data_IF_937318973606
#
_entry.id   IF_937318973606
#
_cell.length_a   1.000
_cell.length_b   1.000
_cell.length_c   1.000
_cell.angle_alpha   90.00
_cell.angle_beta   90.00
_cell.angle_gamma   90.00
#
_symmetry.space_group_name_H-M   'P 1'
#
loop_
_entity.id
_entity.type
_entity.pdbx_description
1 polymer ?
#
# COMPACT_ATOMS: atom_id res chain seq x y z
N UNK A 1 -18.64 0.42 25.42
CA UNK A 1 -17.63 1.41 26.14
C UNK A 1 -16.29 0.96 25.62
N UNK A 2 -15.54 0.77 24.78
CA UNK A 2 -14.57 0.75 24.02
C UNK A 2 -13.55 1.32 25.44
N UNK A 3 -12.71 0.25 26.57
CA UNK A 3 -11.68 1.10 27.41
C UNK A 3 -10.87 1.72 26.92
N UNK A 4 -10.03 3.12 27.06
CA UNK A 4 -9.47 3.53 26.62
C UNK A 4 -7.85 3.26 27.59
N UNK A 5 -7.60 2.03 26.76
CA UNK A 5 -5.85 1.38 27.35
C UNK A 5 -5.15 2.75 27.58
N UNK A 6 -4.70 2.70 28.70
CA UNK A 6 -3.42 3.47 28.68
C UNK A 6 -2.07 3.05 28.24
N UNK A 7 -1.53 3.96 28.06
CA UNK A 7 -0.20 4.16 27.57
C UNK A 7 0.72 3.08 28.62
N UNK A 8 0.77 3.56 29.71
CA UNK A 8 1.08 2.71 30.76
C UNK A 8 1.07 0.96 30.81
N UNK A 9 -0.25 0.28 30.23
CA UNK A 9 -0.94 -1.05 30.21
C UNK A 9 -0.28 -1.14 28.47
N UNK A 10 0.08 -1.02 27.89
CA UNK A 10 1.12 -1.25 26.64
C UNK A 10 2.61 -1.25 26.95
N UNK A 11 2.92 -0.22 27.69
CA UNK A 11 4.16 -0.47 28.01
C UNK A 11 4.60 -1.68 28.69
N UNK A 12 3.57 -2.50 29.30
CA UNK A 12 4.04 -3.71 29.58
C UNK A 12 3.59 -4.92 28.90
N UNK A 13 3.20 -4.70 27.67
CA UNK A 13 3.10 -6.06 26.81
C UNK A 13 4.96 -5.70 25.85
N UNK A 14 4.58 -7.53 25.62
CA UNK A 14 5.77 -7.46 24.49
C UNK A 14 5.76 -6.68 23.22
N UNK A 15 6.33 -6.76 22.50
CA UNK A 15 6.22 -5.87 21.16
C UNK A 15 5.25 -7.32 20.34
N UNK A 16 5.64 -8.52 20.49
CA UNK A 16 4.39 -9.42 19.61
C UNK A 16 2.86 -8.70 19.75
N UNK A 17 2.77 -8.97 21.43
CA UNK A 17 1.56 -8.90 21.81
C UNK A 17 0.97 -7.32 21.08
N UNK A 18 1.77 -6.38 21.31
CA UNK A 18 1.26 -5.01 20.54
C UNK A 18 0.90 -5.17 18.94
N UNK A 19 1.39 -5.90 18.60
CA UNK A 19 1.42 -6.01 17.20
C UNK A 19 0.42 -7.25 17.06
N UNK A 20 -0.14 -8.06 17.44
CA UNK A 20 -1.00 -9.11 17.57
C UNK A 20 -2.57 -8.48 18.19
N UNK A 21 -2.84 -7.33 19.09
CA UNK A 21 -3.40 -7.01 19.21
C UNK A 21 -4.09 -5.62 18.19
N UNK A 22 -2.81 -5.00 17.76
CA UNK A 22 -3.37 -4.29 16.76
C UNK A 22 -4.09 -4.59 15.69
N UNK A 23 -3.28 -6.33 14.83
CA UNK A 23 -4.12 -6.89 13.76
C UNK A 23 -5.63 -7.38 13.87
N UNK A 24 -5.47 -7.96 15.24
CA UNK A 24 -7.00 -7.74 15.48
C UNK A 24 -8.13 -6.60 15.37
N UNK A 25 -7.62 -5.32 15.93
CA UNK A 25 -8.22 -4.05 16.37
C UNK A 25 -8.81 -3.73 14.59
N UNK A 26 -7.76 -4.55 13.79
CA UNK A 26 -8.01 -3.77 12.15
C UNK A 26 -8.44 -4.88 11.29
N UNK A 27 -8.97 -6.71 11.87
CA UNK A 27 -10.11 -7.12 10.97
C UNK A 27 -10.85 -6.54 10.48
N UNK A 28 -10.97 -6.78 9.33
CA UNK A 28 -12.16 -6.68 8.25
C UNK A 28 -12.53 -5.12 8.55
N UNK A 29 -11.62 -4.43 8.76
CA UNK A 29 -11.95 -3.28 8.82
C UNK A 29 -11.12 -1.98 7.61
N UNK A 30 -10.57 -2.78 6.34
CA UNK A 30 -10.40 -2.41 5.25
C UNK A 30 -11.12 -1.90 5.03
N UNK A 31 -12.08 -2.44 4.41
CA UNK A 31 -13.70 -1.79 3.36
C UNK A 31 -14.51 -0.76 3.92
N UNK A 32 -14.43 -0.36 5.61
CA UNK A 32 -15.22 0.74 5.92
C UNK A 32 -14.85 1.96 5.19
N UNK A 33 -15.71 2.80 5.44
CA UNK A 33 -15.68 4.26 5.22
C UNK A 33 -14.66 4.96 5.54
N UNK A 34 -13.88 6.30 5.35
CA UNK A 34 -12.81 6.61 5.71
C UNK A 34 -12.53 7.30 7.11
N UNK A 35 -14.52 8.43 7.17
CA UNK A 35 -14.56 8.37 8.12
C UNK A 35 -14.53 7.57 9.65
N UNK A 36 -14.62 6.17 9.06
CA UNK A 36 -15.20 5.29 10.25
C UNK A 36 -13.23 4.71 10.72
N UNK A 37 -12.51 4.56 9.67
CA UNK A 37 -11.45 4.58 9.65
C UNK A 37 -10.38 5.15 10.50
N UNK A 38 -10.78 6.58 10.02
CA UNK A 38 -10.39 7.59 10.82
C UNK A 38 -10.39 7.50 12.64
N UNK A 39 -11.83 7.37 12.76
CA UNK A 39 -12.10 7.24 14.00
C UNK A 39 -11.93 5.89 14.49
N UNK A 40 -11.62 5.08 13.98
CA UNK A 40 -10.98 3.93 14.90
C UNK A 40 -9.19 4.37 14.89
N UNK A 41 -8.29 4.80 14.02
CA UNK A 41 -7.47 5.15 14.24
C UNK A 41 -7.19 6.18 15.36
N UNK A 42 -8.31 7.72 15.65
CA UNK A 42 -8.19 8.41 16.82
C UNK A 42 -8.44 8.02 17.94
N UNK A 43 -9.46 6.81 18.18
CA UNK A 43 -10.08 6.09 18.93
C UNK A 43 -9.50 4.95 19.83
N UNK A 44 -8.69 4.54 18.60
CA UNK A 44 -8.03 2.79 19.66
C UNK A 44 -6.86 2.64 19.11
N UNK A 45 -6.76 3.09 17.68
CA UNK A 45 -5.30 2.19 16.97
C UNK A 45 -3.71 3.15 17.51
N UNK A 46 -4.66 4.77 17.46
CA UNK A 46 -3.02 5.71 18.46
C UNK A 46 -1.87 4.97 19.21
N UNK A 47 -2.68 4.59 20.10
CA UNK A 47 -1.66 4.61 21.53
C UNK A 47 -0.91 3.46 21.43
N UNK A 48 -1.34 1.97 20.05
CA UNK A 48 -0.57 0.86 19.61
C UNK A 48 0.26 1.84 18.57
N UNK A 49 0.09 2.42 17.87
CA UNK A 49 0.56 2.97 16.50
C UNK A 49 2.01 4.11 17.48
N UNK A 50 1.74 4.49 18.36
CA UNK A 50 2.47 5.64 19.24
C UNK A 50 3.57 4.22 19.99
N UNK A 51 3.02 3.32 20.54
CA UNK A 51 3.87 2.65 21.50
C UNK A 51 5.10 2.03 20.56
N UNK A 52 4.27 0.91 19.52
CA UNK A 52 5.18 0.61 18.45
C UNK A 52 6.33 1.18 18.02
N UNK A 53 5.61 2.72 17.31
CA UNK A 53 6.84 3.79 16.99
C UNK A 53 7.90 4.13 17.86
N UNK A 54 7.12 3.79 19.48
CA UNK A 54 8.99 3.98 20.10
C UNK A 54 9.80 2.95 20.08
N UNK A 55 9.14 1.77 19.83
CA UNK A 55 10.01 0.69 20.09
C UNK A 55 10.27 0.12 18.54
N UNK A 56 10.51 1.04 17.58
CA UNK A 56 10.62 0.38 16.31
C UNK A 56 11.89 -0.03 16.25
N UNK A 57 12.53 -1.12 15.98
CA UNK A 57 14.16 -1.71 15.68
C UNK A 57 14.54 -1.09 15.10
N UNK A 58 14.75 -0.68 13.32
CA UNK A 58 15.00 0.43 12.75
C UNK A 58 14.68 2.09 12.58
N UNK A 59 14.72 2.76 13.86
CA UNK A 59 14.71 3.68 13.67
C UNK A 59 15.24 4.90 12.77
N UNK A 60 15.92 4.78 11.95
CA UNK A 60 16.41 5.50 11.27
C UNK A 60 15.94 4.78 9.51
N UNK A 61 15.70 5.95 9.12
CA UNK A 61 15.31 5.75 7.70
C UNK A 61 16.36 4.77 6.34
N UNK A 62 17.72 4.95 6.83
CA UNK A 62 19.01 4.55 5.93
C UNK A 62 18.97 3.04 6.47
N UNK A 63 18.62 2.36 7.79
CA UNK A 63 18.72 1.17 8.23
C UNK A 63 17.61 0.29 7.75
N UNK A 64 16.02 0.85 7.95
CA UNK A 64 15.38 0.60 7.05
C UNK A 64 15.29 -0.29 5.49
N UNK A 65 16.06 0.54 4.50
CA UNK A 65 16.29 -0.09 3.76
C UNK A 65 16.36 -1.31 3.03
N UNK A 66 17.08 -2.09 3.82
CA UNK A 66 17.27 -3.76 3.76
C UNK A 66 16.03 -4.11 4.68
N UNK A 67 15.44 -3.48 5.46
CA UNK A 67 14.61 -4.22 6.23
C UNK A 67 12.89 -4.61 5.52
N UNK A 68 13.03 -2.94 4.14
CA UNK A 68 11.71 -3.18 3.78
C UNK A 68 11.61 -3.83 2.02
N UNK A 69 12.81 -4.94 1.97
CA UNK A 69 12.70 -5.69 0.74
C UNK A 69 11.44 -6.71 1.03
N UNK A 70 11.28 -7.17 0.07
CA UNK A 70 9.99 -8.49 -0.11
C UNK A 70 8.67 -8.01 -0.22
N UNK A 71 7.91 -8.39 0.30
CA UNK A 71 6.49 -8.35 0.08
C UNK A 71 5.54 -8.54 1.07
N UNK A 72 4.54 -7.13 1.03
CA UNK A 72 3.97 -7.20 1.79
C UNK A 72 2.44 -7.06 1.63
N UNK A 73 1.65 -7.11 2.33
CA UNK A 73 0.01 -6.85 2.06
C UNK A 73 -0.39 -5.68 2.68
N UNK A 74 -1.08 -4.79 2.61
CA UNK A 74 -2.01 -3.86 3.20
C UNK A 74 -2.97 -4.50 3.92
N UNK A 75 -3.10 -4.75 5.15
CA UNK A 75 -3.88 -5.55 5.52
C UNK A 75 -5.19 -4.35 6.20
N UNK A 76 -4.73 -3.22 6.25
CA UNK A 76 -5.89 -2.01 6.94
C UNK A 76 -4.71 -0.40 6.37
N UNK A 77 -5.29 0.29 5.76
CA UNK A 77 -4.74 1.32 4.52
C UNK A 77 -6.29 3.00 5.28
N UNK A 78 -5.52 4.28 5.31
CA UNK A 78 -6.26 5.45 5.45
C UNK A 78 -6.01 5.94 3.50
N UNK A 79 -5.17 5.15 3.08
CA UNK A 79 -4.78 5.69 1.64
C UNK A 79 -6.18 5.51 0.86
N UNK A 80 -6.73 6.30 0.02
CA UNK A 80 -7.79 6.10 -0.81
C UNK A 80 -6.90 5.40 -2.49
N UNK A 81 -5.82 4.96 -2.38
CA UNK A 81 -4.95 4.30 -3.49
C UNK A 81 -5.07 3.73 -3.96
N UNK A 82 -5.82 2.41 -3.29
CA UNK A 82 -6.28 0.92 -3.00
C UNK A 82 -7.76 1.05 -3.47
N UNK A 83 -8.56 2.37 -3.65
CA UNK A 83 -9.87 2.58 -4.19
C UNK A 83 -10.01 3.27 -5.95
N UNK A 84 -8.65 3.35 -6.10
CA UNK A 84 -9.12 4.11 -7.46
C UNK A 84 -9.80 3.52 -8.54
N UNK A 85 -9.86 1.76 -8.45
CA UNK A 85 -10.73 1.56 -9.89
C UNK A 85 -11.75 0.91 -8.27
N UNK A 86 -12.89 0.26 -8.84
CA UNK A 86 -13.74 -0.68 -7.84
C UNK A 86 -13.63 -1.99 -7.82
N UNK A 87 -13.94 -2.58 -7.16
CA UNK A 87 -14.20 -4.02 -6.95
C UNK A 87 -12.43 -4.31 -6.77
N UNK A 88 -11.58 -3.85 -6.03
CA UNK A 88 -10.52 -4.29 -4.95
C UNK A 88 -10.77 -5.64 -4.07
N UNK A 89 -9.59 -6.76 -4.50
CA UNK A 89 -9.61 -8.01 -3.70
C UNK A 89 -8.32 -7.63 -2.98
N UNK A 90 -8.43 -7.07 -1.28
CA UNK A 90 -7.37 -7.10 -0.65
C UNK A 90 -6.33 -7.85 -0.84
N UNK A 91 -6.94 -9.03 -0.52
CA UNK A 91 -5.80 -10.37 -0.62
C UNK A 91 -5.18 -10.61 -1.53
N UNK A 92 -5.67 -10.01 -2.92
CA UNK A 92 -4.95 -9.78 -3.76
C UNK A 92 -4.37 -8.98 -4.48
N UNK A 93 -4.04 -7.78 -2.97
CA UNK A 93 -3.09 -6.13 -3.27
C UNK A 93 -2.07 -6.65 -2.78
N UNK A 94 -1.06 -5.78 -3.18
CA UNK A 94 0.73 -6.20 -2.55
C UNK A 94 1.32 -4.82 -2.67
N UNK A 95 2.43 -4.69 -1.83
CA UNK A 95 3.34 -3.52 -2.03
C UNK A 95 4.63 -4.95 -1.66
N UNK A 96 5.53 -4.76 -3.20
CA UNK A 96 6.50 -5.55 -3.49
C UNK A 96 8.00 -4.55 -3.53
N UNK A 97 8.58 -4.62 -2.84
CA UNK A 97 9.86 -4.12 -2.82
C UNK A 97 11.16 -4.35 -3.03
N UNK A 98 11.70 -4.45 -4.21
CA UNK A 98 13.14 -4.71 -4.88
C UNK A 98 14.14 -4.24 -4.31
N UNK A 99 15.22 -5.00 -4.38
CA UNK A 99 16.45 -4.17 -4.39
C UNK A 99 16.45 -2.95 -5.46
N UNK A 100 17.90 -2.02 -5.54
CA UNK A 100 18.10 -1.25 -6.26
C UNK A 100 17.11 -0.13 -6.00
N UNK A 101 16.70 0.56 -5.34
CA UNK A 101 15.33 1.56 -5.16
C UNK A 101 13.75 1.59 -6.12
N UNK A 102 13.67 0.45 -6.27
CA UNK A 102 12.01 0.62 -6.91
C UNK A 102 11.46 -0.45 -5.98
N UNK A 103 9.81 0.07 -5.74
CA UNK A 103 8.95 -0.65 -5.56
C UNK A 103 7.44 -0.53 -6.56
N UNK A 104 6.92 -1.41 -6.41
CA UNK A 104 5.11 -1.28 -6.58
C UNK A 104 3.99 -1.46 -6.03
N UNK A 105 2.75 -0.51 -5.57
CA UNK A 105 1.78 -0.70 -5.47
C UNK A 105 1.05 -1.67 -6.12
N UNK A 106 0.81 -2.54 -5.79
CA UNK A 106 -0.29 -3.44 -7.03
C UNK A 106 -1.19 -4.27 -6.75
N UNK A 107 -2.78 -4.29 -7.52
CA UNK A 107 -3.86 -4.71 -7.09
C UNK A 107 -4.62 -5.11 -7.72
N UNK A 108 -5.49 -6.05 -7.48
CA UNK A 108 -6.30 -7.13 -8.47
C UNK A 108 -7.79 -6.41 -8.00
N UNK A 109 -8.22 -6.09 -9.54
CA UNK A 109 -9.54 -5.56 -9.19
C UNK A 109 -10.41 -6.52 -10.20
N UNK A 110 -11.53 -6.88 -9.34
CA UNK A 110 -12.79 -7.42 -10.03
C UNK A 110 -13.82 -6.88 -9.92
N UNK A 111 -14.48 -6.19 -10.72
CA UNK A 111 -15.80 -5.44 -10.58
C UNK A 111 -17.03 -6.22 -10.39
N UNK A 112 -17.58 -6.37 -9.40
CA UNK A 112 -18.98 -7.06 -9.44
C UNK A 112 -18.34 -8.15 -8.21
N UNK A 113 -17.42 -8.29 -7.92
CA UNK A 113 -16.70 -9.93 -7.37
C UNK A 113 -17.85 -9.17 -5.64
N UNK A 114 -17.84 -8.38 -4.81
CA UNK A 114 -17.99 -7.68 -3.56
C UNK A 114 -19.43 -7.74 -3.70
N UNK A 115 -20.78 -7.90 -4.43
CA UNK A 115 -22.13 -8.08 -4.24
C UNK A 115 -22.98 -9.06 -5.98
N UNK A 116 -23.43 -10.19 -4.98
CA UNK A 116 -23.67 -11.14 -6.11
C UNK A 116 -24.94 -11.17 -6.73
N UNK A 117 -25.81 -9.66 -6.48
CA UNK A 117 -26.10 -8.88 -7.77
C UNK A 117 -25.55 -8.32 -8.95
N UNK A 118 -24.81 -7.54 -8.48
CA UNK A 118 -24.09 -6.91 -9.58
C UNK A 118 -23.20 -7.95 -10.11
N UNK A 119 -22.20 -9.20 -9.49
CA UNK A 119 -21.69 -10.33 -10.50
C UNK A 119 -22.51 -10.50 -11.44
N UNK A 120 -24.25 -10.75 -11.33
CA UNK A 120 -24.86 -11.59 -11.90
C UNK A 120 -25.00 -9.89 -13.39
N UNK A 121 -24.98 -9.00 -13.47
CA UNK A 121 -24.91 -7.46 -13.71
C UNK A 121 -24.20 -7.15 -14.49
N UNK A 122 -23.20 -7.71 -14.73
CA UNK A 122 -21.57 -7.05 -14.84
C UNK A 122 -21.36 -8.14 -15.95
N UNK A 123 -21.76 -8.11 -17.14
CA UNK A 123 -21.25 -9.25 -17.96
C UNK A 123 -19.56 -9.43 -18.89
N UNK A 124 -18.69 -8.24 -18.20
CA UNK A 124 -17.80 -8.40 -18.44
C UNK A 124 -17.04 -8.97 -17.42
N UNK A 125 -16.93 -10.31 -17.64
CA UNK A 125 -15.70 -11.68 -17.17
C UNK A 125 -14.04 -10.98 -17.09
N UNK A 126 -14.20 -9.43 -16.96
CA UNK A 126 -12.82 -8.92 -17.22
C UNK A 126 -12.50 -8.41 -16.04
N UNK A 127 -11.23 -8.97 -15.06
CA UNK A 127 -10.87 -8.16 -14.15
C UNK A 127 -9.44 -7.04 -14.49
N UNK A 128 -9.07 -6.56 -13.89
CA UNK A 128 -7.99 -5.41 -14.51
C UNK A 128 -6.67 -5.26 -13.02
N UNK A 129 -5.81 -5.94 -13.49
CA UNK A 129 -4.43 -5.34 -12.86
C UNK A 129 -4.03 -4.06 -13.02
N UNK A 130 -3.77 -3.07 -11.91
CA UNK A 130 -2.99 -1.78 -11.63
C UNK A 130 -1.81 -2.16 -11.42
N UNK A 131 -0.90 -1.68 -11.41
CA UNK A 131 0.44 -1.75 -10.53
C UNK A 131 1.18 -0.04 -10.47
N UNK A 132 0.94 0.49 -9.73
CA UNK A 132 2.10 1.77 -9.84
C UNK A 132 2.98 1.29 -9.13
N UNK A 133 4.50 2.10 -10.20
CA UNK A 133 5.71 1.47 -10.15
C UNK A 133 6.11 2.44 -9.83
N UNK A 134 7.32 2.78 -8.67
CA UNK A 134 7.44 3.86 -7.51
C UNK A 134 9.32 3.36 -8.11
N UNK A 135 10.01 4.99 -7.85
CA UNK A 135 11.26 4.82 -7.58
C UNK A 135 11.49 5.30 -6.10
N UNK A 136 12.25 4.36 -4.84
CA UNK A 136 12.29 5.21 -3.57
C UNK A 136 13.86 5.50 -3.61
N UNK A 137 14.22 6.46 -2.58
CA UNK A 137 15.57 7.10 -1.94
C UNK A 137 15.12 7.17 -0.56
N UNK A 138 16.36 6.83 0.05
CA UNK A 138 16.40 7.43 1.27
C UNK A 138 17.45 8.67 1.27
N UNK A 139 17.41 10.10 2.35
CA UNK A 139 18.38 11.16 1.67
C UNK A 139 17.44 11.55 3.06
N UNK A 140 19.40 12.86 3.63
CA UNK A 140 18.59 13.12 4.87
C UNK A 140 17.73 12.54 6.09
N UNK A 141 17.66 11.17 6.20
CA UNK A 141 16.84 10.76 7.41
C UNK A 141 15.39 10.11 6.58
N UNK A 142 15.08 10.79 5.27
CA UNK A 142 13.82 10.83 4.54
C UNK A 142 13.92 9.84 3.77
N UNK A 143 12.67 8.99 3.24
CA UNK A 143 12.06 8.78 2.47
C UNK A 143 11.64 9.25 1.42
N UNK A 144 12.14 9.43 -0.03
CA UNK A 144 12.13 10.18 -1.16
C UNK A 144 11.48 9.38 -1.88
N UNK A 145 10.03 9.31 -2.49
CA UNK A 145 9.16 8.32 -3.14
C UNK A 145 8.76 9.09 -4.35
N UNK A 146 9.33 8.40 -5.58
CA UNK A 146 8.25 9.29 -6.40
C UNK A 146 7.17 7.92 -7.57
N UNK A 147 6.34 8.31 -7.96
CA UNK A 147 5.93 7.77 -8.87
C UNK A 147 6.56 7.64 -10.01
N UNK A 148 6.74 6.70 -11.00
CA UNK A 148 7.52 6.44 -12.37
C UNK A 148 7.05 5.66 -13.08
N UNK A 149 5.60 5.09 -12.55
CA UNK A 149 4.88 4.96 -13.83
C UNK A 149 3.73 4.09 -13.53
N UNK A 150 2.77 3.88 -14.11
CA UNK A 150 1.25 3.17 -14.14
C UNK A 150 1.28 2.21 -14.77
N UNK A 151 1.17 0.68 -14.60
CA UNK A 151 1.12 -0.34 -15.78
C UNK A 151 -0.55 -0.84 -15.21
N UNK A 152 -1.04 -1.17 -16.50
CA UNK A 152 -2.57 -1.62 -16.79
C UNK A 152 -2.56 -3.24 -17.37
N UNK A 153 -3.04 -4.58 -16.41
CA UNK A 153 -2.95 -5.51 -17.49
C UNK A 153 -5.10 -6.62 -16.98
N UNK A 154 -5.30 -6.25 -18.02
CA UNK A 154 -6.60 -7.18 -18.27
C UNK A 154 -6.77 -8.62 -18.48
N UNK A 155 -7.12 -8.77 -17.43
CA UNK A 155 -7.23 -10.66 -16.89
C UNK A 155 -8.67 -10.88 -17.23
N UNK A 156 -8.42 -12.36 -16.95
CA UNK A 156 -10.47 -12.88 -16.85
C UNK A 156 -10.45 -12.62 -15.26
N UNK A 157 -12.01 -12.31 -14.75
CA UNK A 157 -11.97 -12.42 -13.37
C UNK A 157 -12.00 -13.81 -12.69
N UNK A 158 -12.31 -14.78 -13.30
CA UNK A 158 -11.42 -16.48 -12.40
C UNK A 158 -10.57 -16.44 -12.70
N UNK A 159 -9.36 -15.54 -13.15
CA UNK A 159 -7.88 -15.62 -12.37
C UNK A 159 -7.55 -14.76 -11.66
N UNK A 160 -7.36 -14.95 -10.17
CA UNK A 160 -6.83 -14.23 -9.34
C UNK A 160 -5.16 -13.42 -9.53
N UNK A 161 -4.83 -12.53 -8.76
CA UNK A 161 -3.44 -12.11 -8.87
C UNK A 161 -2.48 -13.24 -7.84
N UNK A 162 -2.12 -13.92 -8.21
CA UNK A 162 -0.78 -14.56 -7.15
C UNK A 162 -0.24 -13.77 -7.17
N UNK A 163 1.11 -14.14 -5.96
CA UNK A 163 2.26 -13.16 -5.34
C UNK A 163 2.92 -13.20 -6.83
N UNK A 164 3.39 -14.66 -6.97
CA UNK A 164 4.70 -15.23 -7.87
C UNK A 164 4.27 -14.33 -9.49
N UNK A 165 2.68 -14.20 -9.73
CA UNK A 165 2.71 -13.53 -11.00
C UNK A 165 2.66 -11.80 -10.62
N UNK A 166 2.22 -11.52 -9.61
CA UNK A 166 2.55 -10.18 -9.11
C UNK A 166 4.43 -9.65 -9.61
N UNK A 167 4.92 -10.13 -8.68
CA UNK A 167 6.52 -10.36 -9.04
C UNK A 167 6.87 -10.46 -9.99
N UNK A 168 6.24 -11.36 -10.89
CA UNK A 168 6.90 -11.58 -12.05
C UNK A 168 7.03 -10.36 -13.08
N UNK A 169 5.16 -9.77 -13.00
CA UNK A 169 4.93 -8.86 -13.94
C UNK A 169 6.12 -7.52 -13.78
N UNK A 170 6.27 -7.73 -12.18
CA UNK A 170 6.71 -6.11 -11.61
C UNK A 170 8.15 -6.42 -12.36
N UNK A 171 8.64 -7.61 -11.98
CA UNK A 171 10.45 -7.98 -12.71
C UNK A 171 10.16 -7.62 -14.66
N UNK A 172 9.33 -8.13 -14.91
CA UNK A 172 8.79 -7.67 -16.23
C UNK A 172 8.89 -6.14 -16.95
N UNK A 173 8.63 -5.48 -16.14
CA UNK A 173 8.17 -4.30 -16.28
C UNK A 173 9.78 -3.29 -15.97
N UNK A 174 10.82 -3.46 -14.81
CA UNK A 174 11.54 -2.86 -14.47
C UNK A 174 12.67 -3.71 -15.76
N UNK A 175 12.41 -4.67 -15.89
CA UNK A 175 13.63 -4.98 -17.42
C UNK A 175 13.46 -4.25 -18.48
N UNK A 176 12.28 -4.43 -19.17
CA UNK A 176 11.68 -3.89 -20.34
C UNK A 176 12.67 -2.52 -20.06
N UNK A 177 11.95 -1.72 -19.07
CA UNK A 177 11.94 -0.18 -18.91
C UNK A 177 13.46 0.39 -18.44
N UNK A 178 13.71 -0.63 -17.37
CA UNK A 178 15.94 -0.41 -16.95
C UNK A 178 16.72 -0.38 -18.41
N UNK A 179 16.85 -1.95 -19.24
CA UNK A 179 17.24 -2.15 -20.27
C UNK A 179 17.21 -1.36 -21.23
N UNK A 180 15.97 -0.39 -21.05
CA UNK A 180 15.81 1.15 -22.16
C UNK A 180 16.32 2.17 -22.06
N UNK A 181 17.02 2.32 -20.58
CA UNK A 181 17.56 3.27 -20.25
C UNK A 181 18.40 3.23 -18.99
N UNK A 182 19.69 3.59 -19.93
CA UNK A 182 20.74 4.14 -19.44
C UNK A 182 20.92 5.44 -18.66
N UNK A 183 19.76 6.37 -18.25
CA UNK A 183 19.78 7.10 -18.26
C UNK A 183 19.56 7.80 -17.15
N UNK A 184 20.01 7.86 -15.62
CA UNK A 184 19.99 8.65 -13.90
C UNK A 184 18.06 8.99 -13.75
N UNK A 185 17.82 9.31 -14.98
CA UNK A 185 16.06 10.46 -15.24
C UNK A 185 15.29 9.23 -15.74
N UNK A 186 15.51 8.12 -15.70
CA UNK A 186 14.82 7.32 -16.19
C UNK A 186 13.20 7.34 -16.00
N UNK A 187 12.12 8.13 -16.06
CA UNK A 187 10.69 7.99 -16.13
C UNK A 187 10.12 7.03 -16.88
N UNK A 188 9.27 6.34 -16.62
CA UNK A 188 8.54 5.36 -17.43
C UNK A 188 7.60 6.19 -18.11
N UNK A 189 7.87 7.32 -18.94
CA UNK A 189 6.50 7.96 -19.67
C UNK A 189 5.37 8.20 -19.00
N UNK A 190 4.87 8.66 -19.45
CA UNK A 190 3.56 9.73 -19.24
C UNK A 190 2.12 8.25 -19.03
N UNK A 191 1.64 7.91 -17.81
CA UNK A 191 0.97 6.68 -18.30
C UNK A 191 -0.01 6.46 -19.09
N UNK A 192 -0.31 5.42 -19.86
CA UNK A 192 -1.66 5.57 -21.08
C UNK A 192 -2.93 4.95 -19.91
N UNK A 193 -3.65 5.66 -20.25
CA UNK A 193 -5.17 5.21 -19.44
C UNK A 193 -6.05 4.75 -20.28
N UNK A 194 -5.62 4.78 -21.88
CA UNK A 194 -6.42 4.37 -22.66
C UNK A 194 -7.36 3.43 -22.08
N UNK A 195 -8.35 3.05 -22.39
CA UNK A 195 -9.27 1.60 -21.79
C UNK A 195 -9.98 2.13 -20.25
N UNK A 196 -9.78 3.27 -19.37
CA UNK A 196 -10.46 3.55 -18.33
C UNK A 196 -11.67 4.43 -18.52
N UNK A 197 -12.46 4.58 -17.56
CA UNK A 197 -13.50 5.78 -17.70
C UNK A 197 -12.82 7.00 -17.24
N UNK A 198 -13.30 7.80 -17.47
CA UNK A 198 -12.64 9.48 -17.33
C UNK A 198 -12.50 9.44 -15.98
N UNK A 199 -13.38 8.95 -14.96
CA UNK A 199 -13.34 9.28 -13.46
C UNK A 199 -12.05 8.25 -13.20
N UNK A 200 -11.91 7.32 -13.29
CA UNK A 200 -10.70 6.23 -12.82
C UNK A 200 -9.30 6.96 -13.59
N UNK A 201 -9.39 7.25 -14.97
CA UNK A 201 -8.44 8.20 -15.40
C UNK A 201 -7.98 9.14 -14.61
N UNK A 202 -8.73 9.99 -14.48
CA UNK A 202 -8.65 11.13 -13.48
C UNK A 202 -7.91 10.63 -12.12
N UNK A 203 -8.93 10.03 -11.74
CA UNK A 203 -8.14 9.36 -10.13
C UNK A 203 -6.61 8.87 -10.41
N UNK A 204 -6.33 7.85 -11.06
CA UNK A 204 -5.02 7.85 -11.58
C UNK A 204 -3.91 8.43 -11.90
N UNK A 205 -3.99 9.55 -12.42
CA UNK A 205 -3.84 10.99 -12.86
C UNK A 205 -3.04 11.67 -12.16
N UNK A 206 -3.98 11.54 -11.09
CA UNK A 206 -3.54 12.75 -9.65
C UNK A 206 -2.96 11.66 -9.13
N UNK A 207 -2.88 10.34 -8.74
CA UNK A 207 -2.26 9.59 -7.78
C UNK A 207 -1.03 9.73 -8.26
N UNK A 208 -0.48 9.31 -9.65
CA UNK A 208 0.70 9.49 -10.30
C UNK A 208 1.61 10.41 -9.93
N UNK A 209 0.88 11.57 -10.21
CA UNK A 209 1.21 13.20 -9.83
C UNK A 209 1.70 13.53 -8.30
N UNK A 210 1.06 12.78 -7.44
CA UNK A 210 1.83 12.89 -6.46
C UNK A 210 2.70 12.76 -5.69
N UNK A 211 3.58 13.82 -4.82
CA UNK A 211 4.92 13.03 -4.27
C UNK A 211 4.56 12.93 -2.67
N UNK A 212 4.13 12.41 -2.32
CA UNK A 212 3.91 11.99 -0.61
C UNK A 212 5.27 11.58 -0.01
N UNK A 213 5.09 12.31 1.13
CA UNK A 213 6.45 11.75 2.16
C UNK A 213 5.59 10.51 2.79
N UNK A 214 6.79 9.37 2.99
CA UNK A 214 6.61 8.95 3.45
C UNK A 214 7.48 7.92 4.71
N UNK A 215 6.94 7.57 5.42
CA UNK A 215 7.83 7.24 6.74
C UNK A 215 7.22 5.94 7.07
N UNK A 216 8.40 4.82 7.36
CA UNK A 216 8.30 3.46 7.93
C UNK A 216 8.45 4.01 9.61
N UNK A 217 7.05 4.52 10.39
CA UNK A 217 6.78 4.88 11.51
C UNK A 217 7.68 3.69 12.93
N UNK A 218 7.37 2.37 11.96
CA UNK A 218 7.45 1.11 12.81
C UNK A 218 7.98 -0.33 11.21
N UNK A 219 8.91 -0.64 11.57
CA UNK A 219 8.81 -1.98 10.19
C UNK A 219 9.76 -2.72 11.08
N UNK A 220 9.59 -4.00 11.37
CA UNK A 220 10.00 -5.53 11.69
C UNK A 220 10.07 -6.57 10.46
N UNK A 221 10.41 -7.90 10.85
CA UNK A 221 10.61 -8.91 9.53
C UNK A 221 8.99 -9.02 9.33
N UNK A 222 8.05 -8.84 10.22
CA UNK A 222 6.58 -9.37 9.86
C UNK A 222 5.82 -8.13 10.00
N UNK A 223 5.57 -6.81 10.45
CA UNK A 223 5.28 -5.75 10.52
C UNK A 223 5.77 -4.50 10.13
N UNK A 224 4.48 -3.71 9.18
CA UNK A 224 5.14 -2.20 8.54
C UNK A 224 3.79 -1.37 8.81
N UNK A 225 4.31 -0.39 9.80
CA UNK A 225 3.44 0.84 9.83
C UNK A 225 3.92 1.96 9.47
N UNK A 226 3.47 2.47 8.24
CA UNK A 226 3.34 3.45 7.46
C UNK A 226 2.34 4.72 7.85
N UNK A 227 3.80 6.02 7.89
CA UNK A 227 2.88 7.38 7.94
C UNK A 227 2.89 8.01 6.68
N UNK A 228 2.23 8.39 5.76
CA UNK A 228 1.99 9.62 4.84
C UNK A 228 1.50 10.77 4.68
N UNK A 229 1.73 11.68 4.06
CA UNK A 229 1.31 12.85 3.80
C UNK A 229 1.92 13.62 2.33
N UNK A 230 0.37 13.89 1.76
CA UNK A 230 1.01 14.74 0.66
C UNK A 230 1.45 16.00 0.48
N UNK A 231 1.19 16.97 1.55
CA UNK A 231 1.47 18.24 1.81
C UNK A 231 1.33 18.36 3.42
N UNK A 232 2.34 19.60 3.83
CA UNK A 232 2.43 19.13 5.51
C UNK A 232 1.36 20.07 5.81
N UNK A 233 0.00 20.67 5.05
CA UNK A 233 -1.20 21.53 6.34
C UNK A 233 -2.09 19.82 6.12
N UNK A 234 -1.71 18.81 5.18
CA UNK A 234 -2.89 17.84 5.02
C UNK A 234 -2.42 16.58 6.72
N UNK A 235 -3.64 16.58 6.79
CA UNK A 235 -3.76 14.81 7.75
C UNK A 235 -3.06 13.87 7.18
N UNK A 236 -2.45 13.40 7.79
CA UNK A 236 -1.47 12.06 7.56
C UNK A 236 -2.54 10.92 7.75
N UNK A 237 -1.91 10.30 6.58
CA UNK A 237 -3.05 8.34 5.94
C UNK A 237 -2.15 7.63 6.53
N UNK A 238 -2.22 6.31 7.13
CA UNK A 238 -1.50 5.26 7.64
C UNK A 238 -1.86 4.20 7.35
N UNK A 239 -1.12 3.31 7.19
CA UNK A 239 -1.36 2.13 6.86
C UNK A 239 -0.43 1.13 7.45
N UNK A 240 -1.07 -0.61 7.56
CA UNK A 240 -0.22 -1.22 8.59
C UNK A 240 -0.23 -2.23 7.67
N UNK A 241 0.62 -2.70 7.04
CA UNK A 241 1.31 -3.86 6.08
C UNK A 241 1.54 -4.98 6.90
N UNK A 242 1.47 -6.30 6.57
CA UNK A 242 2.63 -7.61 6.92
C UNK A 242 3.21 -7.97 6.22
N UNK A 243 4.36 -8.93 6.30
CA UNK A 243 4.98 -9.63 5.23
C UNK A 243 4.38 -10.66 5.07
N UNK A 244 4.63 -10.91 3.71
CA UNK A 244 4.01 -12.14 2.95
C UNK A 244 5.02 -13.07 2.53
N UNK A 245 6.71 -12.28 2.25
CA UNK A 245 7.81 -13.02 1.90
C UNK A 245 8.98 -12.58 2.17
#
# INVERSE_FOLDING_TARGET
>A
MLDKVSGADLAMLSTQALKTRLLQLVEGQDDKRLSEKLALLDGLLAPYVDELTRRNPYPRAEDQVAAVIGVWTPVWSTIPFHHALPGRIPSQSYQIFRDRGFYANVAHHAPGHQNALLHRLTPLGLACNLMLVQRFEVADGRWLIENIGIELARGRRDKGLSIDDAEAWFDAVLAQKLDRAEAPNATLGAPDFSGLDAASAKRLAKSFQAKPMMENIYLDDDLRLIRSQREATQRPSYTIGIRLR
#
